data_IF_702496246131
#
_entry.id   IF_702496246131
#
_cell.length_a   1.000
_cell.length_b   1.000
_cell.length_c   1.000
_cell.angle_alpha   90.00
_cell.angle_beta   90.00
_cell.angle_gamma   90.00
#
_symmetry.space_group_name_H-M   'P 1'
#
loop_
_entity.id
_entity.type
_entity.pdbx_description
1 polymer ?
#
# COMPACT_ATOMS: atom_id res chain seq x y z
N UNK A 1 8.98 16.11 -6.19
CA UNK A 1 10.05 15.78 -5.82
C UNK A 1 10.30 14.73 -6.42
N UNK A 2 11.78 14.04 -6.57
CA UNK A 2 12.25 13.30 -6.68
C UNK A 2 11.75 11.89 -5.89
N UNK A 3 11.79 11.87 -4.56
CA UNK A 3 10.77 10.62 -4.08
C UNK A 3 9.98 11.90 -2.78
N UNK A 4 8.98 11.10 -2.52
CA UNK A 4 7.74 11.36 -1.74
C UNK A 4 7.42 10.47 -0.14
N UNK A 5 8.01 11.25 0.70
CA UNK A 5 7.79 10.20 2.25
C UNK A 5 6.07 10.38 2.80
N UNK A 6 5.54 9.11 3.33
CA UNK A 6 4.36 9.25 4.10
C UNK A 6 5.00 8.75 5.24
N UNK A 7 4.20 9.78 6.41
CA UNK A 7 4.65 9.60 7.67
C UNK A 7 3.63 8.06 7.83
N UNK A 8 4.32 7.20 8.56
CA UNK A 8 3.56 6.26 9.22
C UNK A 8 2.74 6.24 9.78
N UNK A 9 2.22 7.25 10.31
CA UNK A 9 0.60 7.64 11.49
C UNK A 9 -0.08 7.97 10.62
N UNK A 10 0.01 8.64 9.29
CA UNK A 10 -1.07 8.88 7.81
C UNK A 10 -1.50 7.57 7.10
N UNK A 11 -0.07 6.91 6.63
CA UNK A 11 -0.35 5.49 6.23
C UNK A 11 -1.19 4.44 6.91
N UNK A 12 -0.92 4.16 8.59
CA UNK A 12 -1.79 3.48 9.44
C UNK A 12 -3.01 3.71 9.47
N UNK A 13 -3.35 5.32 9.68
CA UNK A 13 -4.94 5.78 10.05
C UNK A 13 -5.81 5.56 8.96
N UNK A 14 -4.87 5.39 7.74
CA UNK A 14 -5.74 5.30 6.19
C UNK A 14 -5.85 3.38 5.84
N UNK A 15 -5.12 3.16 5.92
CA UNK A 15 -4.76 1.55 5.56
C UNK A 15 -5.00 1.77 4.01
N UNK A 16 -5.54 2.65 3.00
CA UNK A 16 -5.48 2.60 1.56
C UNK A 16 -4.84 4.17 1.19
N UNK A 17 -4.52 4.43 0.49
CA UNK A 17 -3.43 5.40 0.17
C UNK A 17 -3.96 5.38 -1.65
N UNK A 18 -4.29 6.58 -2.12
CA UNK A 18 -4.39 6.35 -3.53
C UNK A 18 -3.65 7.48 -3.71
N UNK A 19 -2.43 7.46 -4.68
CA UNK A 19 -1.95 8.81 -4.63
C UNK A 19 -1.33 8.57 -6.22
N UNK A 20 -0.84 9.66 -6.60
CA UNK A 20 0.06 9.51 -7.88
C UNK A 20 1.45 10.19 -7.86
N UNK A 21 2.15 9.77 -7.77
CA UNK A 21 3.97 10.48 -7.80
C UNK A 21 4.44 10.25 -9.15
N UNK A 22 4.98 11.65 -9.56
CA UNK A 22 5.75 11.57 -11.08
C UNK A 22 4.39 10.67 -12.04
N UNK A 23 3.54 11.37 -12.10
CA UNK A 23 2.83 10.97 -13.06
C UNK A 23 2.56 9.45 -12.57
N UNK A 24 2.79 8.90 -12.21
CA UNK A 24 2.37 7.49 -12.13
C UNK A 24 1.44 6.96 -10.61
N UNK A 25 0.27 6.72 -10.94
CA UNK A 25 -0.65 6.16 -10.16
C UNK A 25 0.08 4.74 -9.42
N UNK A 26 0.17 5.37 -7.78
CA UNK A 26 0.55 4.56 -6.99
C UNK A 26 -0.49 3.82 -5.92
N UNK A 27 -0.74 2.90 -5.29
CA UNK A 27 -1.21 2.53 -3.82
C UNK A 27 -0.13 1.70 -3.08
N UNK A 28 -0.96 2.78 -1.90
CA UNK A 28 0.03 1.87 -0.24
C UNK A 28 -0.79 1.72 0.12
N UNK A 29 -0.75 0.34 1.29
CA UNK A 29 -1.11 -0.47 1.86
C UNK A 29 -0.28 -0.11 3.14
N UNK A 30 -1.39 -0.40 4.09
CA UNK A 30 -0.57 -0.62 5.49
C UNK A 30 -1.82 -1.33 6.65
N UNK A 31 -1.49 -2.15 6.41
CA UNK A 31 -2.19 -3.18 7.62
C UNK A 31 -1.61 -3.64 8.80
N UNK A 32 -2.79 -3.95 9.83
CA UNK A 32 -1.72 -4.55 11.27
C UNK A 32 -1.63 -5.75 11.50
N UNK A 33 -0.82 -6.19 12.03
CA UNK A 33 -0.53 -7.79 12.30
C UNK A 33 -1.15 -9.03 12.12
N UNK A 34 -2.94 -8.77 12.68
CA UNK A 34 -3.53 -10.16 12.54
C UNK A 34 -4.68 -9.79 11.04
N UNK A 35 -4.49 -8.60 10.18
CA UNK A 35 -5.23 -8.41 9.26
C UNK A 35 -3.92 -8.74 7.96
N UNK A 36 -2.92 -8.61 7.92
CA UNK A 36 -1.76 -9.44 7.24
C UNK A 36 -1.66 -10.86 7.35
N UNK A 37 -1.92 -11.62 8.42
CA UNK A 37 -1.93 -12.79 8.82
C UNK A 37 -2.57 -13.44 8.18
N UNK A 38 -3.42 -12.77 7.70
CA UNK A 38 -4.79 -13.94 6.92
C UNK A 38 -4.22 -14.52 5.45
N UNK A 39 -3.31 -13.53 5.10
CA UNK A 39 -2.30 -14.44 4.11
C UNK A 39 -1.09 -15.11 4.06
N UNK A 40 -0.61 -15.25 5.45
CA UNK A 40 0.22 -16.16 6.03
C UNK A 40 -0.10 -17.33 6.43
N UNK A 41 0.11 -18.52 5.97
CA UNK A 41 0.11 -20.48 6.45
C UNK A 41 1.48 -20.23 7.49
N UNK A 42 1.85 -19.10 7.88
CA UNK A 42 3.26 -19.22 8.96
C UNK A 42 2.98 -18.58 10.41
N UNK A 43 1.53 -18.45 10.90
CA UNK A 43 1.79 -17.88 11.88
C UNK A 43 2.60 -17.36 13.39
N UNK A 44 3.40 -18.29 13.10
CA UNK A 44 4.58 -18.09 13.88
C UNK A 44 5.59 -17.26 14.09
N UNK A 45 5.52 -16.36 13.01
CA UNK A 45 6.82 -15.42 12.93
C UNK A 45 6.34 -14.02 12.82
N UNK A 46 5.08 -13.20 12.85
CA UNK A 46 4.62 -12.38 12.00
C UNK A 46 4.70 -11.39 13.59
N UNK A 47 6.20 -10.57 14.09
CA UNK A 47 5.80 -9.57 14.99
C UNK A 47 4.78 -8.76 14.48
N UNK A 48 3.54 -8.08 15.61
CA UNK A 48 3.06 -7.25 15.91
C UNK A 48 3.46 -5.61 14.93
N UNK A 49 4.30 -5.62 14.02
CA UNK A 49 4.62 -4.77 13.13
C UNK A 49 3.64 -4.48 11.75
N UNK A 50 2.73 -3.04 11.98
CA UNK A 50 1.91 -3.39 10.53
C UNK A 50 3.07 -3.91 9.25
N UNK A 51 2.08 -3.66 8.93
CA UNK A 51 3.21 -4.27 6.80
C UNK A 51 2.88 -3.32 5.86
N UNK A 52 3.76 -2.72 5.48
CA UNK A 52 3.57 -1.71 4.61
C UNK A 52 3.16 -2.30 2.91
N UNK A 53 2.75 -2.23 2.00
CA UNK A 53 3.09 -2.60 0.70
C UNK A 53 2.90 -1.48 -0.40
N UNK A 54 3.33 -1.25 -1.24
CA UNK A 54 3.40 0.11 -2.61
C UNK A 54 2.95 -0.41 -4.11
N UNK A 55 2.36 -0.56 -4.29
CA UNK A 55 2.12 -1.16 -6.11
C UNK A 55 1.90 -0.31 -6.80
N UNK A 56 2.19 -0.58 -8.02
CA UNK A 56 0.87 0.58 -9.33
C UNK A 56 -0.15 -0.10 -9.07
N UNK A 57 -1.06 0.81 -9.56
CA UNK A 57 -2.60 0.92 -9.71
C UNK A 57 -2.72 0.54 -11.14
N UNK A 58 -2.22 0.39 -11.73
CA UNK A 58 -2.61 0.18 -13.22
C UNK A 58 -2.16 -1.14 -13.26
N UNK A 59 -3.71 -2.04 -13.79
CA UNK A 59 -3.90 -3.42 -14.14
C UNK A 59 -4.28 -3.47 -15.69
N UNK A 60 -3.38 -3.78 -16.55
CA UNK A 60 -4.08 -3.75 -18.14
C UNK A 60 -4.33 -2.57 -18.25
N UNK A 61 -3.39 -1.92 -18.57
CA UNK A 61 -4.02 -0.18 -18.67
C UNK A 61 -4.82 0.76 -18.21
N UNK A 62 -5.70 0.05 -17.34
CA UNK A 62 -6.77 0.38 -16.15
C UNK A 62 -6.11 1.14 -15.00
N UNK A 63 -6.47 2.14 -14.81
CA UNK A 63 -6.17 2.44 -13.37
C UNK A 63 -7.18 2.39 -11.91
N UNK A 64 -6.48 1.15 -11.38
CA UNK A 64 -7.77 1.12 -10.07
C UNK A 64 -7.90 1.97 -9.44
N UNK A 65 -8.85 2.24 -8.43
CA UNK A 65 -8.89 2.88 -7.36
C UNK A 65 -9.43 2.11 -6.16
N UNK A 66 -8.66 1.89 -5.39
CA UNK A 66 -8.57 1.30 -3.81
C UNK A 66 -9.30 2.16 -2.96
N UNK A 67 -10.08 1.27 -1.39
CA UNK A 67 -10.79 1.42 -0.56
C UNK A 67 -10.57 -0.20 0.55
N UNK A 68 -10.71 0.76 1.53
CA UNK A 68 -10.77 -0.58 2.77
C UNK A 68 -12.12 -0.21 3.77
N UNK A 69 -12.28 -1.23 3.47
CA UNK A 69 -13.98 -1.64 4.03
C UNK A 69 -13.97 -2.95 4.77
N UNK A 70 -14.85 -2.67 5.86
CA UNK A 70 -14.79 -4.35 6.32
C UNK A 70 -13.51 -5.30 6.44
N UNK A 71 -12.35 -4.41 6.88
CA UNK A 71 -11.76 -5.30 6.93
C UNK A 71 -11.07 -6.14 5.51
N UNK A 72 -11.18 -5.65 4.92
CA UNK A 72 -10.51 -6.08 3.85
C UNK A 72 -10.42 -4.82 2.30
N UNK A 73 -9.53 -4.99 2.04
CA UNK A 73 -9.30 -3.94 0.38
C UNK A 73 -9.38 -4.43 -0.86
N UNK A 74 -10.31 -3.26 -1.20
CA UNK A 74 -11.26 -3.30 -2.67
C UNK A 74 -10.86 -2.48 -3.31
N UNK A 75 -11.00 -3.14 -4.82
CA UNK A 75 -11.20 -2.15 -6.03
C UNK A 75 -12.28 -1.97 -6.02
N UNK A 76 -12.44 -0.49 -6.34
CA UNK A 76 -13.78 0.08 -6.96
C UNK A 76 -14.45 -0.28 -8.01
N UNK A 77 -13.23 -0.82 -8.89
CA UNK A 77 -13.83 -0.89 -10.40
C UNK A 77 -14.85 -2.70 -10.63
N UNK A 78 -14.45 -3.39 -9.35
CA UNK A 78 -14.59 -4.32 -9.88
C UNK A 78 -15.61 -5.61 -8.44
N UNK A 79 -14.70 -4.88 -7.37
CA UNK A 79 -14.83 -5.10 -5.78
C UNK A 79 -14.05 -6.09 -5.39
N UNK A 80 -12.81 -6.34 -6.50
CA UNK A 80 -12.22 -7.36 -6.24
C UNK A 80 -11.47 -7.16 -5.27
N UNK A 81 -11.16 -8.54 -4.21
CA UNK A 81 -10.49 -8.55 -2.77
C UNK A 81 -9.01 -8.32 -2.91
N UNK A 82 -8.22 -7.62 -2.56
CA UNK A 82 -6.83 -8.08 -2.65
C UNK A 82 -6.03 -8.08 -1.20
N UNK A 83 -5.03 -9.18 -0.97
CA UNK A 83 -3.97 -9.18 0.26
C UNK A 83 -2.56 -7.74 0.36
N UNK A 84 -2.49 -8.15 1.39
CA UNK A 84 -1.07 -6.79 1.57
C UNK A 84 -0.19 -6.96 0.23
N UNK A 85 0.10 -8.48 0.38
CA UNK A 85 1.19 -8.93 -1.04
C UNK A 85 0.68 -8.39 -2.81
N UNK A 86 -0.69 -8.19 -2.43
CA UNK A 86 -0.74 -6.68 -4.03
C UNK A 86 -1.69 -8.15 -4.55
N UNK A 87 -2.49 -9.14 -3.94
CA UNK A 87 -2.39 -9.78 -5.25
C UNK A 87 -4.15 -10.17 -4.87
N UNK A 88 -4.98 -10.02 -5.72
CA UNK A 88 -6.32 -10.64 -5.62
C UNK A 88 -6.60 -12.23 -5.52
N UNK A 89 -6.97 -12.17 -4.39
CA UNK A 89 -8.06 -13.02 -3.57
C UNK A 89 -9.00 -13.17 -3.90
N UNK A 90 -9.90 -12.69 -4.26
CA UNK A 90 -11.18 -13.03 -4.53
C UNK A 90 -11.75 -11.45 -5.32
N UNK A 91 -13.14 -12.25 -6.15
CA UNK A 91 -13.65 -11.50 -7.00
C UNK A 91 -13.04 -11.69 -8.53
N UNK A 92 -13.64 -10.64 -9.79
CA UNK A 92 -13.56 -10.84 -10.92
C UNK A 92 -11.71 -10.50 -11.42
N UNK A 93 -10.70 -9.87 -10.42
CA UNK A 93 -9.53 -10.50 -10.60
C UNK A 93 -8.87 -10.73 -10.17
N UNK A 94 -9.41 -12.05 -9.55
CA UNK A 94 -8.73 -12.96 -8.40
C UNK A 94 -7.60 -14.08 -9.61
N UNK A 95 -6.61 -13.89 -8.61
CA UNK A 95 -5.33 -14.28 -9.48
C UNK A 95 -3.65 -13.06 -9.95
N UNK A 96 -4.95 -12.35 -9.82
CA UNK A 96 -4.30 -10.68 -10.85
C UNK A 96 -2.78 -10.75 -9.58
N UNK A 97 -1.41 -10.33 -9.85
CA UNK A 97 -0.75 -9.28 -9.01
C UNK A 97 -0.43 -7.80 -9.08
N UNK A 98 -0.92 -7.13 -8.29
CA UNK A 98 -0.01 -5.78 -8.47
C UNK A 98 1.09 -5.69 -8.91
N UNK A 99 2.04 -4.81 -9.77
CA UNK A 99 3.50 -4.55 -10.07
C UNK A 99 4.14 -3.67 -8.80
N UNK A 100 4.97 -4.35 -7.79
CA UNK A 100 5.62 -3.67 -6.88
C UNK A 100 6.21 -2.40 -7.20
N UNK A 101 6.26 -1.23 -6.67
CA UNK A 101 7.17 0.05 -6.37
C UNK A 101 8.00 -0.69 -5.60
N UNK A 102 9.25 0.28 -6.07
CA UNK A 102 9.99 -0.54 -4.89
C UNK A 102 10.62 1.36 -3.80
N UNK A 103 10.24 0.99 -2.46
CA UNK A 103 9.87 1.44 -0.94
C UNK A 103 10.65 1.13 -0.48
N UNK A 104 11.26 2.04 0.73
CA UNK A 104 11.27 1.63 1.80
C UNK A 104 10.52 2.12 3.53
N UNK A 105 10.81 1.45 4.71
CA UNK A 105 10.71 2.29 6.11
C UNK A 105 11.68 2.62 6.55
N UNK A 106 12.04 3.62 6.66
CA UNK A 106 12.82 4.83 7.48
C UNK A 106 12.89 5.80 8.21
N UNK A 107 13.65 5.50 9.17
CA UNK A 107 13.47 7.08 10.46
C UNK A 107 13.45 8.37 9.66
N UNK A 108 12.62 9.21 9.38
CA UNK A 108 12.74 10.48 9.27
C UNK A 108 13.55 11.64 9.63
N UNK A 109 14.39 11.01 10.76
CA UNK A 109 15.72 11.94 10.89
C UNK A 109 17.11 11.56 10.16
N UNK A 110 17.08 10.45 9.29
CA UNK A 110 17.80 10.07 8.98
C UNK A 110 17.78 9.70 7.59
N UNK A 111 16.18 9.89 6.63
CA UNK A 111 16.11 9.97 5.43
C UNK A 111 16.22 11.64 4.82
N UNK A 112 15.51 12.45 6.07
CA UNK A 112 15.95 14.03 6.09
C UNK A 112 17.09 14.63 5.86
N UNK A 113 18.06 13.93 6.58
CA UNK A 113 19.37 14.36 6.36
C UNK A 113 20.05 13.98 5.01
N UNK A 114 19.77 13.67 4.32
CA UNK A 114 20.24 12.92 2.93
C UNK A 114 19.70 13.67 2.07
N UNK A 115 18.38 13.75 2.23
CA UNK A 115 17.29 14.26 1.01
C UNK A 115 15.71 14.48 1.63
N UNK A 116 16.56 16.41 2.20
CA UNK A 116 15.88 17.45 2.54
C UNK A 116 14.90 17.90 1.91
N UNK A 117 14.70 17.76 0.48
CA UNK A 117 13.96 18.36 -0.48
C UNK A 117 12.77 16.92 -0.80
N UNK A 118 12.72 15.76 -0.06
CA UNK A 118 11.61 15.22 -0.11
C UNK A 118 10.15 15.44 0.21
N UNK A 119 9.20 15.31 -0.59
CA UNK A 119 7.74 15.56 -0.42
C UNK A 119 7.44 14.55 0.38
N UNK A 120 6.33 15.53 1.35
CA UNK A 120 6.09 14.83 2.52
C UNK A 120 4.36 14.70 1.86
N UNK A 121 3.93 13.47 2.34
CA UNK A 121 2.21 13.29 2.04
C UNK A 121 1.71 13.99 3.01
N UNK A 122 0.34 14.72 2.60
CA UNK A 122 -0.42 15.53 3.47
C UNK A 122 -1.88 14.86 3.52
N UNK A 123 -2.73 14.36 4.09
CA UNK A 123 -4.19 14.26 3.74
C UNK A 123 -5.01 15.68 3.62
N UNK A 124 -5.50 15.47 2.23
CA UNK A 124 -6.19 17.18 2.28
C UNK A 124 -7.66 16.46 3.25
#
# INVERSE_FOLDING_TARGET
SEYKAYPYSITERNNVINDVVNGKPILILHLNGALSALDSRDISKAKNVGSTGVFSRNVDGKTLTFRYRKFKVMDNQTNSVWSITGKAIEGKLKGTQLKSVLYGDYFSFAWFAFRPETELYEVE
#
